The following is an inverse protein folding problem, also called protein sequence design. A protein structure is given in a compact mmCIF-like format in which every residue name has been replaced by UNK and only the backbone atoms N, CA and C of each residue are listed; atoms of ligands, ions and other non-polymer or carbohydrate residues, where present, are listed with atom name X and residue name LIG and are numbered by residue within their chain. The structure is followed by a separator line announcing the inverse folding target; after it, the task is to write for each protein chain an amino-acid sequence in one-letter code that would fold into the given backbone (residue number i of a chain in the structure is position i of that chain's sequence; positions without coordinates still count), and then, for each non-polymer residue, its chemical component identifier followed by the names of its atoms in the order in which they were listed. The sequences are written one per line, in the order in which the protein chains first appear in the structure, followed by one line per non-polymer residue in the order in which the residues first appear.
data_IF_569331558591
#
_entry.id   IF_569331558591
#
_cell.length_a   1.000
_cell.length_b   1.000
_cell.length_c   1.000
_cell.angle_alpha   90.00
_cell.angle_beta   90.00
_cell.angle_gamma   90.00
#
_symmetry.space_group_name_H-M   'P 1'
#
loop_
_entity.id
_entity.type
_entity.pdbx_description
1 polymer ?
#
# COMPACT_ATOMS: atom_id res chain seq x y z
N UNK A 1 -3.50 8.22 -30.91
CA UNK A 1 -4.28 7.07 -29.81
C UNK A 1 -3.94 7.23 -28.51
N UNK A 2 -4.87 7.39 -27.26
CA UNK A 2 -4.34 7.40 -26.13
C UNK A 2 -4.43 6.05 -25.78
N UNK A 3 -3.52 5.36 -25.22
CA UNK A 3 -3.19 4.05 -24.94
C UNK A 3 -3.88 4.14 -23.71
N UNK A 4 -5.53 3.13 -23.96
CA UNK A 4 -6.76 3.26 -23.00
C UNK A 4 -5.61 3.06 -21.56
N UNK A 5 -6.51 2.92 -20.49
CA UNK A 5 -6.14 2.75 -19.00
C UNK A 5 -6.20 1.60 -18.89
N UNK A 6 -4.76 1.11 -18.28
CA UNK A 6 -5.11 -0.43 -17.92
C UNK A 6 -4.20 -0.33 -17.11
N UNK A 7 -4.56 -1.08 -16.03
CA UNK A 7 -3.50 -1.24 -14.88
C UNK A 7 -2.94 -2.53 -15.13
N UNK A 8 -1.43 -2.50 -14.53
CA UNK A 8 -0.62 -3.92 -14.37
C UNK A 8 -0.77 -4.59 -13.09
N UNK A 9 -1.17 -5.44 -12.73
CA UNK A 9 -1.41 -5.95 -11.58
C UNK A 9 -0.13 -6.65 -11.31
N UNK A 10 0.57 -6.93 -12.17
CA UNK A 10 2.07 -7.55 -11.29
C UNK A 10 2.60 -5.94 -11.07
N UNK A 11 3.08 -5.29 -12.01
CA UNK A 11 3.41 -4.42 -11.85
C UNK A 11 3.24 -3.40 -10.38
N UNK A 12 1.83 -3.17 -10.00
CA UNK A 12 1.15 -2.59 -8.85
C UNK A 12 2.13 -3.79 -7.77
N UNK A 13 1.84 -5.21 -7.54
CA UNK A 13 2.01 -6.24 -6.84
C UNK A 13 3.88 -5.91 -6.75
N UNK A 14 4.67 -5.73 -7.60
CA UNK A 14 5.74 -5.78 -7.52
C UNK A 14 6.33 -4.33 -6.36
N UNK A 15 5.22 -3.17 -6.95
CA UNK A 15 5.84 -1.83 -5.65
C UNK A 15 5.04 -2.48 -4.62
N UNK A 16 4.29 -2.53 -4.35
CA UNK A 16 3.43 -2.66 -3.22
C UNK A 16 4.66 -3.74 -2.04
N UNK A 17 5.24 -5.46 -2.80
CA UNK A 17 6.31 -5.74 -2.58
C UNK A 17 8.01 -4.87 -1.44
N UNK A 18 8.15 -4.18 -2.81
CA UNK A 18 8.87 -2.90 -2.33
C UNK A 18 8.55 -2.36 -0.78
N UNK A 19 7.04 -1.74 -1.21
CA UNK A 19 7.08 -0.97 -0.01
C UNK A 19 6.71 -1.85 1.11
N UNK A 20 6.44 -3.01 1.15
CA UNK A 20 6.53 -3.97 2.60
C UNK A 20 7.65 -3.96 2.83
N UNK A 21 8.31 -4.41 2.16
CA UNK A 21 9.82 -4.87 2.66
C UNK A 21 10.92 -3.06 3.24
N UNK A 22 10.45 -1.97 2.30
CA UNK A 22 10.97 -1.34 3.19
C UNK A 22 10.39 -0.86 4.77
N UNK A 23 9.09 -0.76 4.55
CA UNK A 23 8.36 -0.68 6.10
C UNK A 23 8.64 -1.52 7.18
N UNK A 24 9.29 -3.06 6.37
CA UNK A 24 9.81 -4.20 7.39
C UNK A 24 11.00 -3.42 7.54
N UNK A 25 11.97 -2.79 7.25
CA UNK A 25 13.20 -2.43 7.80
C UNK A 25 13.07 -1.33 8.75
N UNK A 26 11.99 -0.25 8.43
CA UNK A 26 11.97 0.70 9.34
C UNK A 26 11.43 0.51 10.11
N UNK A 27 10.15 -1.05 10.34
CA UNK A 27 9.33 -1.09 11.80
C UNK A 27 11.34 -1.95 12.58
N UNK A 28 12.10 -2.84 12.13
CA UNK A 28 13.17 -3.18 12.61
C UNK A 28 14.20 -2.25 13.18
N UNK A 29 14.81 -1.52 12.40
CA UNK A 29 15.30 -0.08 13.40
C UNK A 29 14.20 0.66 14.06
N UNK A 30 12.90 0.86 14.29
CA UNK A 30 12.28 1.69 15.17
C UNK A 30 11.85 0.44 16.49
N UNK A 31 12.13 -0.83 16.28
CA UNK A 31 11.44 -1.60 17.33
C UNK A 31 12.58 -2.56 18.09
N UNK A 32 13.23 -2.44 17.11
CA UNK A 32 14.34 -3.85 16.99
C UNK A 32 14.07 -5.03 15.78
N UNK A 33 15.01 -5.71 16.09
CA UNK A 33 14.37 -7.37 15.84
C UNK A 33 14.04 -8.29 16.65
N UNK A 34 13.17 -9.34 16.00
CA UNK A 34 13.00 -10.38 17.01
C UNK A 34 14.03 -11.28 17.62
N UNK A 35 15.00 -11.07 16.91
CA UNK A 35 16.22 -11.77 16.94
C UNK A 35 17.18 -10.79 18.21
N UNK A 36 17.28 -10.04 18.42
CA UNK A 36 18.01 -8.88 18.98
C UNK A 36 18.80 -8.20 18.20
N UNK A 37 19.13 -8.91 16.92
CA UNK A 37 20.84 -8.32 16.41
C UNK A 37 20.49 -7.24 15.34
N UNK A 38 19.07 -6.50 15.56
CA UNK A 38 18.61 -4.87 16.01
C UNK A 38 18.49 -4.55 17.11
N UNK A 39 19.22 -3.61 17.64
CA UNK A 39 18.70 -2.92 18.96
C UNK A 39 16.98 -1.99 18.00
N UNK A 40 16.67 -1.73 19.30
CA UNK A 40 15.48 -0.79 19.35
C UNK A 40 16.01 0.71 19.14
N UNK A 41 15.08 1.59 18.84
CA UNK A 41 15.25 3.05 19.00
C UNK A 41 15.08 3.76 20.31
N UNK A 42 14.49 3.04 21.26
CA UNK A 42 14.37 2.87 22.54
C UNK A 42 15.63 2.76 23.22
N UNK A 43 16.24 1.55 23.29
CA UNK A 43 17.33 0.81 24.07
C UNK A 43 18.86 2.03 23.82
N UNK A 44 18.66 1.90 22.04
CA UNK A 44 19.84 3.09 21.53
C UNK A 44 19.98 4.48 22.58
N UNK A 45 18.44 5.17 22.62
CA UNK A 45 17.96 6.40 23.45
C UNK A 45 18.90 6.27 24.79
N UNK A 46 18.35 5.05 25.36
CA UNK A 46 18.53 4.92 26.74
C UNK A 46 20.03 4.54 26.93
N UNK A 47 20.64 3.92 25.88
CA UNK A 47 21.97 3.77 25.98
C UNK A 47 23.14 5.11 26.02
N UNK A 48 22.75 5.97 24.77
CA UNK A 48 23.14 7.00 24.49
C UNK A 48 22.67 8.33 25.76
N UNK A 49 21.69 8.20 26.70
CA UNK A 49 21.62 8.91 27.69
C UNK A 49 22.46 8.42 28.53
N UNK A 50 22.43 7.19 29.15
CA UNK A 50 23.59 6.97 29.67
C UNK A 50 24.96 7.22 29.66
N UNK A 51 25.31 7.12 28.43
CA UNK A 51 27.14 7.40 28.03
C UNK A 51 27.12 8.97 27.99
N UNK A 52 25.81 9.90 27.70
CA UNK A 52 26.16 11.16 28.17
C UNK A 52 27.08 11.59 29.27
N UNK A 53 26.94 11.10 30.43
CA UNK A 53 27.39 11.15 31.85
C UNK A 53 26.98 12.89 32.47
N UNK A 54 25.83 13.16 31.94
CA UNK A 54 25.26 14.86 32.07
C UNK A 54 23.71 14.08 32.27
N UNK A 55 23.01 14.56 33.13
CA UNK A 55 21.90 14.34 33.20
C UNK A 55 20.67 15.26 32.69
N UNK A 56 21.02 16.65 32.41
CA UNK A 56 20.68 17.17 31.41
C UNK A 56 20.31 17.27 29.91
N UNK A 57 21.94 16.73 29.54
CA UNK A 57 21.76 16.04 28.05
C UNK A 57 20.94 14.72 27.86
N UNK A 58 21.23 13.73 29.00
CA UNK A 58 20.64 12.41 28.85
C UNK A 58 18.58 12.67 28.88
N UNK A 59 18.42 13.86 29.03
CA UNK A 59 17.27 13.96 29.53
C UNK A 59 16.16 15.01 27.87
N UNK A 60 17.34 15.45 27.30
CA UNK A 60 17.32 16.24 25.79
C UNK A 60 17.28 15.24 25.07
N UNK A 61 18.11 14.10 25.24
CA UNK A 61 18.23 12.96 23.97
C UNK A 61 16.35 12.81 24.44
N UNK A 62 16.10 11.96 25.26
CA UNK A 62 14.68 11.22 25.54
C UNK A 62 13.83 11.63 25.13
N UNK A 63 13.43 13.42 26.01
CA UNK A 63 12.84 14.15 25.21
C UNK A 63 12.70 14.31 23.58
N UNK A 64 13.69 14.25 23.56
CA UNK A 64 13.56 14.50 21.62
C UNK A 64 12.97 13.22 20.80
N UNK A 65 13.31 11.96 21.38
CA UNK A 65 13.11 10.98 20.94
C UNK A 65 10.95 11.16 21.18
N UNK A 66 10.77 10.86 22.26
CA UNK A 66 10.02 11.04 23.04
C UNK A 66 8.74 11.47 21.96
N UNK A 67 9.06 12.97 21.54
CA UNK A 67 8.22 13.63 20.88
C UNK A 67 8.45 13.48 19.59
N UNK A 68 9.21 12.52 18.86
CA UNK A 68 9.49 12.18 17.39
C UNK A 68 8.91 10.92 17.40
N UNK A 69 8.53 9.81 18.25
CA UNK A 69 8.09 8.58 18.23
C UNK A 69 6.42 8.41 17.54
N UNK A 70 6.15 9.62 17.90
CA UNK A 70 4.43 9.80 17.52
C UNK A 70 4.76 10.37 16.20
N UNK A 71 5.39 10.78 15.42
CA UNK A 71 5.74 11.42 14.04
C UNK A 71 6.19 10.19 13.15
N UNK A 72 6.78 9.06 13.82
CA UNK A 72 7.55 8.24 13.37
C UNK A 72 6.11 7.09 13.00
N UNK A 73 5.64 7.14 14.27
CA UNK A 73 4.21 6.16 14.19
C UNK A 73 3.09 6.75 13.06
N UNK A 74 3.04 7.80 13.29
CA UNK A 74 1.82 8.48 12.11
C UNK A 74 2.96 8.05 10.49
N UNK A 75 4.00 8.71 10.26
CA UNK A 75 4.48 7.85 8.81
C UNK A 75 4.08 6.41 8.73
N UNK A 76 4.59 5.16 9.47
CA UNK A 76 4.12 3.91 9.36
C UNK A 76 2.88 3.66 8.89
N UNK A 77 1.90 4.44 10.00
CA UNK A 77 -0.16 4.34 9.96
C UNK A 77 -0.49 4.90 8.37
N UNK A 78 0.89 5.78 7.88
CA UNK A 78 0.00 6.18 6.36
C UNK A 78 0.75 5.65 5.30
N UNK A 79 1.66 5.08 5.45
CA UNK A 79 2.42 3.99 4.91
C UNK A 79 1.21 2.89 4.63
N UNK A 80 1.13 2.18 5.46
CA UNK A 80 0.12 0.87 5.81
C UNK A 80 -1.86 1.19 5.37
N UNK A 81 -1.71 2.42 5.93
CA UNK A 81 -3.14 3.14 4.84
C UNK A 81 -3.01 3.00 3.30
N UNK A 82 -1.89 3.26 3.06
CA UNK A 82 -1.63 3.51 1.27
C UNK A 82 -1.58 2.65 1.08
N UNK A 83 -0.81 1.51 1.26
CA UNK A 83 -1.22 0.08 0.82
C UNK A 83 -2.09 -0.91 0.83
N UNK A 84 -2.73 -0.96 2.13
CA UNK A 84 -4.30 -0.95 2.11
C UNK A 84 -5.25 -0.74 0.72
N UNK A 85 -5.28 0.88 0.44
CA UNK A 85 -5.52 1.30 -0.50
C UNK A 85 -5.27 1.28 -2.24
N UNK A 86 -3.89 0.89 -2.06
CA UNK A 86 -3.53 0.36 -3.63
C UNK A 86 -3.54 -0.92 -3.91
N UNK A 87 -3.81 -1.80 -3.24
CA UNK A 87 -4.40 -3.27 -3.13
C UNK A 87 -5.68 -3.07 -3.13
N UNK A 88 -5.93 -2.52 -2.49
CA UNK A 88 -7.86 -2.73 -2.26
C UNK A 88 -8.33 -1.97 -3.31
N UNK A 89 -8.11 -1.10 -4.13
CA UNK A 89 -8.37 -0.57 -5.66
C UNK A 89 -7.86 -1.07 -6.51
N UNK A 90 -6.87 -1.71 -6.86
CA UNK A 90 -6.24 -2.41 -7.87
C UNK A 90 -7.23 -4.04 -7.60
N UNK A 91 -7.53 -4.51 -6.64
CA UNK A 91 -8.39 -5.67 -6.52
C UNK A 91 -9.95 -5.53 -6.96
N UNK A 92 -10.53 -3.85 -6.60
CA UNK A 92 -11.75 -3.58 -6.98
C UNK A 92 -11.88 -3.49 -8.89
N UNK A 93 -10.58 -2.87 -9.20
CA UNK A 93 -10.94 -2.77 -10.98
C UNK A 93 -10.59 -4.00 -11.47
N UNK A 94 -10.01 -4.85 -10.67
CA UNK A 94 -9.84 -6.23 -11.47
C UNK A 94 -10.99 -6.80 -11.55
N UNK A 95 -11.92 -6.94 -10.46
CA UNK A 95 -13.43 -7.34 -9.95
C UNK A 95 -14.29 -6.82 -11.22
N UNK A 96 -14.46 -5.66 -11.26
CA UNK A 96 -15.53 -4.89 -11.94
C UNK A 96 -14.95 -4.88 -13.11
N UNK A 97 -13.99 -5.08 -13.83
CA UNK A 97 -13.26 -5.45 -15.47
C UNK A 97 -14.28 -6.73 -15.75
N UNK A 98 -13.95 -8.08 -14.77
CA UNK A 98 -14.67 -9.13 -14.89
C UNK A 98 -16.13 -9.29 -15.20
N UNK A 99 -16.87 -8.92 -14.28
CA UNK A 99 -18.25 -8.65 -14.20
C UNK A 99 -18.61 -7.71 -15.41
N UNK A 100 -18.07 -6.64 -15.86
CA UNK A 100 -18.09 -6.26 -17.01
C UNK A 100 -17.92 -7.03 -17.92
N UNK A 101 -16.93 -8.08 -18.05
CA UNK A 101 -17.08 -8.76 -19.46
C UNK A 101 -18.14 -10.22 -19.36
N UNK A 102 -18.41 -10.65 -17.85
CA UNK A 102 -19.27 -11.31 -17.74
C UNK A 102 -20.56 -11.24 -18.19
N UNK A 103 -20.95 -9.76 -17.96
CA UNK A 103 -22.40 -9.44 -18.29
C UNK A 103 -22.21 -8.66 -19.79
N UNK A 104 -21.11 -8.17 -20.35
CA UNK A 104 -21.24 -8.16 -22.05
C UNK A 104 -21.04 -9.55 -22.49
N UNK A 105 -20.89 -10.87 -22.61
CA UNK A 105 -20.89 -12.07 -22.91
C UNK A 105 -22.14 -12.45 -22.69
N UNK A 106 -23.03 -11.90 -21.75
CA UNK A 106 -24.63 -12.37 -21.43
C UNK A 106 -25.42 -11.69 -22.60
N UNK A 107 -25.08 -10.53 -22.59
CA UNK A 107 -25.35 -9.41 -23.46
C UNK A 107 -25.69 -9.94 -24.69
N UNK A 108 -23.80 -10.56 -25.31
CA UNK A 108 -24.08 -10.92 -26.86
C UNK A 108 -24.72 -12.17 -27.11
N UNK A 109 -24.90 -13.87 -25.84
CA UNK A 109 -25.13 -14.38 -26.15
C UNK A 109 -27.02 -14.45 -26.29
N UNK A 110 -27.80 -13.23 -25.75
CA UNK A 110 -29.27 -13.10 -25.57
C UNK A 110 -29.44 -11.88 -26.93
N UNK A 111 -28.23 -11.48 -27.09
CA UNK A 111 -28.66 -10.66 -28.83
C UNK A 111 -28.75 -11.76 -29.79
N UNK A 112 -27.74 -12.40 -29.42
CA UNK A 112 -27.58 -13.81 -30.76
C UNK A 112 -28.85 -14.33 -30.62
N UNK A 113 -29.83 -14.65 -29.75
CA UNK A 113 -30.93 -15.99 -29.43
C UNK A 113 -31.72 -15.21 -29.74
N UNK A 114 -32.29 -13.59 -29.56
CA UNK A 114 -33.24 -12.95 -29.88
C UNK A 114 -33.29 -11.81 -30.77
N UNK A 115 -31.98 -11.22 -31.78
CA UNK A 115 -31.69 -10.12 -32.40
C UNK A 115 -31.84 -9.21 -32.39
N UNK A 116 -32.08 -8.79 -30.73
CA UNK A 116 -31.73 -7.23 -29.87
C UNK A 116 -30.62 -7.19 -29.49
N UNK A 117 -29.76 -6.27 -30.43
CA UNK A 117 -28.48 -5.39 -30.42
C UNK A 117 -28.42 -4.16 -29.30
N UNK A 118 -29.56 -3.65 -28.78
CA UNK A 118 -29.84 -2.89 -28.13
C UNK A 118 -28.75 -2.48 -26.90
N UNK A 119 -28.45 -2.94 -26.31
CA UNK A 119 -26.92 -3.58 -25.10
C UNK A 119 -26.17 -3.37 -25.89
N UNK A 120 -25.66 -3.05 -26.82
CA UNK A 120 -24.40 -2.95 -27.72
C UNK A 120 -24.37 -1.24 -28.39
N UNK A 121 -25.42 -0.70 -28.35
CA UNK A 121 -25.52 0.98 -29.09
C UNK A 121 -24.71 1.54 -28.84
N UNK A 122 -24.19 2.06 -29.85
CA UNK A 122 -22.85 2.64 -29.67
C UNK A 122 -21.31 2.20 -29.32
N UNK A 123 -21.50 1.14 -29.49
CA UNK A 123 -19.82 -0.02 -29.63
C UNK A 123 -19.22 -0.06 -30.91
N UNK A 124 -18.07 0.05 -30.59
CA UNK A 124 -17.16 0.04 -31.74
C UNK A 124 -17.42 -0.98 -32.93
N UNK A 125 -18.02 -1.11 -34.40
CA UNK A 125 -18.48 -1.98 -35.26
C UNK A 125 -19.95 -2.20 -35.20
N UNK A 126 -21.28 -1.57 -34.57
CA UNK A 126 -22.65 -1.61 -34.61
C UNK A 126 -22.93 -0.43 -35.81
N UNK A 127 -22.23 -1.20 -37.29
CA UNK A 127 -23.20 -0.79 -38.35
C UNK A 127 -24.25 -2.13 -39.11
#
# INVERSE_FOLDING_TARGET
MVDGWRVDPAGVESVLTAVTDRTTTMSTALGGSEDGSVQGVDTVVQDAATAAQSQVIGEAIAGFFEHRKDTLTGIQNRIRASLLGASGATKAIIEHDDEMAATTQANAVQAASNGNFSAFDGAPGAN
#
